data_IF_603475038530
#
_entry.id   IF_603475038530
#
_cell.length_a   1.000
_cell.length_b   1.000
_cell.length_c   1.000
_cell.angle_alpha   90.00
_cell.angle_beta   90.00
_cell.angle_gamma   90.00
#
_symmetry.space_group_name_H-M   'P 1'
#
loop_
_entity.id
_entity.type
_entity.pdbx_description
1 polymer ?
#
# COMPACT_ATOMS: atom_id res chain seq x y z
N UNK A 1 39.26 92.92 -52.76
CA UNK A 1 38.62 91.95 -52.31
C UNK A 1 38.13 91.51 -51.30
N UNK A 2 36.91 91.79 -51.24
CA UNK A 2 35.94 91.87 -49.18
C UNK A 2 35.89 90.42 -49.28
N UNK A 3 36.53 89.95 -48.30
CA UNK A 3 35.80 88.39 -47.62
C UNK A 3 34.71 89.13 -46.74
N UNK A 4 33.83 88.21 -46.90
CA UNK A 4 32.63 88.46 -45.85
C UNK A 4 33.07 87.60 -44.91
N UNK A 5 33.22 87.87 -43.96
CA UNK A 5 32.94 86.61 -42.35
C UNK A 5 31.21 86.70 -42.25
N UNK A 6 30.88 85.31 -42.64
CA UNK A 6 30.10 85.15 -42.43
C UNK A 6 30.06 84.50 -40.58
N UNK A 7 28.82 85.08 -39.78
CA UNK A 7 28.85 85.18 -38.47
C UNK A 7 28.45 83.14 -37.97
N UNK A 8 29.59 82.90 -37.49
CA UNK A 8 28.51 81.48 -37.06
C UNK A 8 27.26 81.09 -36.21
N UNK A 9 26.62 82.32 -35.87
CA UNK A 9 25.35 81.99 -35.81
C UNK A 9 24.74 81.98 -36.85
N UNK A 10 24.93 83.04 -38.20
CA UNK A 10 24.04 82.75 -39.74
C UNK A 10 24.59 81.62 -39.83
N UNK A 11 25.43 80.97 -39.86
CA UNK A 11 25.71 79.27 -40.29
C UNK A 11 24.81 78.57 -39.57
N UNK A 12 24.97 78.35 -38.24
CA UNK A 12 23.65 77.71 -37.50
C UNK A 12 21.97 77.86 -37.89
N UNK A 13 21.80 78.85 -37.82
CA UNK A 13 20.32 78.88 -38.58
C UNK A 13 19.90 78.54 -39.72
N UNK A 14 21.20 78.12 -40.38
CA UNK A 14 20.49 78.26 -42.01
C UNK A 14 20.66 76.30 -42.49
N UNK A 15 21.24 75.56 -40.66
CA UNK A 15 21.38 74.45 -40.64
C UNK A 15 19.92 73.94 -39.83
N UNK A 16 19.71 74.83 -38.75
CA UNK A 16 18.28 74.93 -38.49
C UNK A 16 17.09 74.43 -39.16
N UNK A 17 17.15 75.76 -40.08
CA UNK A 17 16.27 75.55 -41.39
C UNK A 17 16.06 75.31 -41.78
N UNK A 18 17.02 74.39 -42.64
CA UNK A 18 16.86 73.17 -43.38
C UNK A 18 17.01 71.71 -43.25
N UNK A 19 17.06 72.21 -41.66
CA UNK A 19 16.22 70.79 -40.86
C UNK A 19 14.59 71.10 -40.75
N UNK A 20 14.05 72.12 -41.26
CA UNK A 20 12.30 72.05 -40.74
C UNK A 20 12.10 71.21 -42.23
N UNK A 21 11.22 69.94 -41.80
CA UNK A 21 10.41 69.23 -42.83
C UNK A 21 9.51 70.15 -43.40
N UNK A 22 8.84 70.04 -44.63
CA UNK A 22 7.84 70.38 -44.58
C UNK A 22 6.84 69.77 -43.75
N UNK A 23 5.50 70.87 -43.60
CA UNK A 23 4.05 69.87 -42.71
C UNK A 23 3.71 68.89 -43.37
N UNK A 24 3.91 68.78 -44.80
CA UNK A 24 3.12 67.67 -45.36
C UNK A 24 4.35 66.42 -45.34
N UNK A 25 5.97 66.75 -45.32
CA UNK A 25 6.54 65.66 -44.52
C UNK A 25 6.66 65.15 -43.44
N UNK A 26 6.45 66.45 -42.21
CA UNK A 26 6.30 65.65 -41.04
C UNK A 26 5.31 65.16 -40.64
N UNK A 27 3.92 65.33 -41.27
CA UNK A 27 2.50 64.41 -41.40
C UNK A 27 3.05 62.97 -41.58
N UNK A 28 3.64 62.88 -42.73
CA UNK A 28 3.90 61.28 -43.31
C UNK A 28 4.88 61.03 -42.51
N UNK A 29 5.81 61.46 -41.72
CA UNK A 29 6.62 60.66 -40.87
C UNK A 29 6.39 60.64 -39.28
N UNK A 30 5.04 61.05 -38.64
CA UNK A 30 3.94 60.64 -38.04
C UNK A 30 3.33 59.87 -38.25
N UNK A 31 2.49 59.14 -39.52
CA UNK A 31 1.88 58.28 -40.28
C UNK A 31 2.54 57.14 -40.28
N UNK A 32 4.15 57.22 -40.62
CA UNK A 32 5.05 56.35 -40.49
C UNK A 32 5.05 55.47 -38.61
N UNK A 33 5.27 56.42 -38.34
CA UNK A 33 5.85 56.18 -36.40
C UNK A 33 4.50 55.49 -36.10
N UNK A 34 3.64 56.47 -36.07
CA UNK A 34 2.05 55.73 -35.44
C UNK A 34 1.86 54.12 -35.54
N UNK A 35 2.05 54.16 -37.29
CA UNK A 35 2.32 52.83 -37.56
C UNK A 35 3.00 51.82 -37.19
N UNK A 36 4.13 52.11 -36.79
CA UNK A 36 5.32 51.05 -36.63
C UNK A 36 4.71 50.82 -34.96
N UNK A 37 4.34 52.29 -34.35
CA UNK A 37 4.27 51.55 -32.94
C UNK A 37 3.00 50.85 -32.63
N UNK A 38 2.20 50.98 -33.74
CA UNK A 38 0.56 49.87 -33.80
C UNK A 38 1.25 48.49 -33.68
N UNK A 39 2.25 48.24 -34.80
CA UNK A 39 2.79 46.80 -35.20
C UNK A 39 3.72 46.50 -34.48
N UNK A 40 4.19 47.42 -33.54
CA UNK A 40 5.42 46.55 -32.24
C UNK A 40 4.26 45.95 -31.01
N UNK A 41 3.35 47.53 -30.71
CA UNK A 41 2.55 46.98 -29.55
C UNK A 41 1.67 45.89 -29.78
N UNK A 42 1.38 45.73 -30.78
CA UNK A 42 0.20 44.52 -31.30
C UNK A 42 1.21 43.07 -31.54
N UNK A 43 2.53 42.88 -32.06
CA UNK A 43 3.23 41.98 -32.19
C UNK A 43 3.82 41.72 -30.36
N UNK A 44 4.09 43.12 -29.42
CA UNK A 44 4.38 42.42 -28.04
C UNK A 44 2.99 42.37 -27.53
N UNK A 45 2.03 42.56 -27.55
CA UNK A 45 1.05 41.93 -26.98
C UNK A 45 0.52 40.28 -27.29
N UNK A 46 0.49 39.99 -28.41
CA UNK A 46 0.79 38.69 -29.38
C UNK A 46 1.64 37.74 -28.31
N UNK A 47 2.92 38.40 -28.60
CA UNK A 47 3.98 37.59 -28.05
C UNK A 47 3.52 37.42 -26.07
N UNK A 48 2.82 38.42 -25.32
CA UNK A 48 2.27 38.21 -24.08
C UNK A 48 1.62 37.47 -23.84
N UNK A 49 0.98 37.20 -24.48
CA UNK A 49 -0.58 36.53 -24.47
C UNK A 49 -0.12 35.28 -25.07
N UNK A 50 0.61 34.45 -25.82
CA UNK A 50 1.31 33.67 -25.65
C UNK A 50 1.92 33.18 -24.57
N UNK A 51 3.03 33.82 -23.96
CA UNK A 51 3.91 33.55 -22.75
C UNK A 51 2.40 33.19 -21.81
N UNK A 52 1.68 34.30 -21.86
CA UNK A 52 0.67 33.23 -20.21
C UNK A 52 -0.38 32.79 -20.65
N UNK A 53 -0.33 31.97 -22.18
CA UNK A 53 -1.57 30.81 -22.21
C UNK A 53 -0.55 29.62 -21.94
N UNK A 54 0.90 29.66 -22.44
CA UNK A 54 1.97 28.67 -22.82
C UNK A 54 2.02 27.86 -20.80
N UNK A 55 2.35 29.43 -20.07
CA UNK A 55 2.24 29.14 -18.70
C UNK A 55 1.23 28.81 -17.81
N UNK A 56 0.01 29.63 -18.00
CA UNK A 56 -1.22 28.89 -18.08
C UNK A 56 -1.76 27.01 -18.27
N UNK A 57 -1.29 26.46 -19.55
CA UNK A 57 -1.51 25.44 -19.92
C UNK A 57 -0.22 24.25 -19.18
N UNK A 58 1.06 24.56 -18.85
CA UNK A 58 1.72 23.72 -17.76
C UNK A 58 1.47 23.52 -16.43
N UNK A 59 1.13 25.25 -15.83
CA UNK A 59 0.24 25.00 -14.70
C UNK A 59 -0.68 24.22 -14.41
N UNK A 60 -2.01 23.84 -15.16
CA UNK A 60 -3.04 22.99 -15.63
C UNK A 60 -2.63 21.64 -15.19
N UNK A 61 -1.43 21.58 -16.38
CA UNK A 61 -0.72 20.12 -16.67
C UNK A 61 0.16 19.51 -15.17
N UNK A 62 0.76 20.83 -14.34
CA UNK A 62 0.86 20.16 -13.02
C UNK A 62 -0.02 20.19 -11.86
N UNK A 63 -1.13 20.67 -12.16
CA UNK A 63 -2.48 20.83 -10.87
C UNK A 63 -2.64 19.24 -11.25
N UNK A 64 -2.93 18.61 -12.63
CA UNK A 64 -3.33 17.59 -13.01
C UNK A 64 -2.82 16.73 -12.76
N UNK A 65 -1.41 16.75 -12.62
CA UNK A 65 -0.63 15.33 -12.36
C UNK A 65 -0.75 15.43 -10.96
N UNK A 66 -0.59 16.03 -10.06
CA UNK A 66 -0.37 16.56 -8.30
C UNK A 66 -1.83 15.87 -8.16
N UNK A 67 -3.11 16.24 -8.71
CA UNK A 67 -4.44 15.48 -8.43
C UNK A 67 -4.75 14.15 -8.46
N UNK A 68 -3.50 13.60 -9.94
CA UNK A 68 -3.88 12.36 -9.95
C UNK A 68 -2.84 11.46 -9.05
N UNK A 69 -1.56 11.97 -8.85
CA UNK A 69 -0.69 11.38 -7.88
C UNK A 69 -1.23 11.10 -6.30
N UNK A 70 -2.19 12.10 -5.99
CA UNK A 70 -2.67 12.16 -4.80
C UNK A 70 -4.05 11.22 -4.65
N UNK A 71 -4.95 11.06 -5.83
CA UNK A 71 -5.86 10.32 -5.77
C UNK A 71 -5.16 8.56 -6.24
N UNK A 72 -4.05 8.41 -7.13
CA UNK A 72 -3.33 6.81 -6.75
C UNK A 72 -3.07 6.66 -4.96
N UNK A 73 -2.59 7.41 -4.32
CA UNK A 73 -2.13 7.24 -3.14
C UNK A 73 -3.27 7.21 -2.48
N UNK A 74 -4.15 7.66 -2.26
CA UNK A 74 -5.64 7.16 -1.79
C UNK A 74 -6.41 5.95 -2.12
N UNK A 75 -6.38 5.67 -3.20
CA UNK A 75 -7.16 4.46 -3.62
C UNK A 75 -6.00 3.19 -3.28
N UNK A 76 -4.88 3.45 -3.32
CA UNK A 76 -3.81 2.32 -2.69
C UNK A 76 -3.79 2.16 -1.34
N UNK A 77 -3.95 3.26 -0.03
CA UNK A 77 -4.74 3.29 1.14
C UNK A 77 -5.71 2.18 1.36
N UNK A 78 -6.62 2.94 0.29
CA UNK A 78 -7.95 2.36 0.37
C UNK A 78 -8.12 0.95 0.00
N UNK A 79 -7.22 0.23 -0.52
CA UNK A 79 -7.20 -1.04 -1.39
C UNK A 79 -6.71 -1.69 -0.03
N UNK A 80 -5.28 -1.12 0.39
CA UNK A 80 -4.70 -1.48 1.57
C UNK A 80 -5.11 -2.01 3.12
N UNK A 81 -6.45 -0.97 3.37
CA UNK A 81 -7.21 -1.09 4.69
C UNK A 81 -8.55 -1.91 4.08
N UNK A 82 -9.13 -2.42 3.05
CA UNK A 82 -9.56 -3.55 2.68
C UNK A 82 -9.41 -4.67 2.71
N UNK A 83 -7.95 -5.13 2.20
CA UNK A 83 -7.34 -6.40 2.33
C UNK A 83 -7.19 -6.42 3.66
N UNK A 84 -6.35 -5.95 4.19
CA UNK A 84 -6.11 -5.63 6.21
C UNK A 84 -7.66 -6.15 6.77
N UNK A 85 -8.90 -5.02 6.76
CA UNK A 85 -10.04 -6.00 7.11
C UNK A 85 -10.32 -7.57 6.76
N UNK A 86 -10.31 -7.61 5.29
CA UNK A 86 -10.83 -8.95 4.71
C UNK A 86 -9.74 -9.91 5.75
N UNK A 87 -8.32 -10.03 5.70
CA UNK A 87 -7.94 -10.87 6.57
C UNK A 87 -8.29 -10.71 7.94
N UNK A 88 -8.79 -9.97 8.89
CA UNK A 88 -8.62 -9.97 10.41
C UNK A 88 -9.97 -10.74 10.20
N UNK A 89 -11.72 -10.57 8.87
CA UNK A 89 -12.68 -11.50 9.32
C UNK A 89 -12.32 -12.65 9.29
N UNK A 90 -11.72 -13.30 7.59
CA UNK A 90 -10.97 -14.59 7.83
C UNK A 90 -10.24 -15.04 9.07
N UNK A 91 -9.37 -14.26 9.54
CA UNK A 91 -8.63 -14.89 10.84
C UNK A 91 -9.41 -14.99 11.59
N UNK A 92 -10.60 -14.55 12.35
CA UNK A 92 -11.48 -14.25 13.50
C UNK A 92 -12.47 -15.65 12.89
N UNK A 93 -12.62 -16.12 11.53
CA UNK A 93 -13.57 -17.44 11.18
C UNK A 93 -12.80 -18.24 11.42
N UNK A 94 -11.37 -19.14 11.21
CA UNK A 94 -10.54 -19.72 11.59
C UNK A 94 -10.59 -19.61 12.74
N UNK A 95 -10.09 -18.77 13.68
CA UNK A 95 -10.27 -18.93 15.38
C UNK A 95 -11.30 -19.41 15.69
N UNK A 96 -12.45 -18.64 14.93
CA UNK A 96 -14.18 -19.95 15.31
C UNK A 96 -13.85 -21.30 15.04
N UNK A 97 -13.48 -21.43 14.16
CA UNK A 97 -13.86 -22.38 13.50
C UNK A 97 -12.62 -23.77 14.80
N UNK A 98 -11.76 -23.24 14.48
CA UNK A 98 -10.67 -24.10 15.76
C UNK A 98 -11.32 -23.85 17.03
N UNK A 99 -11.61 -22.92 17.09
CA UNK A 99 -12.28 -23.41 18.94
C UNK A 99 -13.82 -23.95 18.99
N UNK A 100 -14.12 -24.26 17.59
CA UNK A 100 -15.22 -25.22 17.67
C UNK A 100 -15.36 -26.74 17.35
N UNK A 101 -13.62 -26.82 16.61
CA UNK A 101 -13.51 -28.33 16.82
C UNK A 101 -13.04 -28.66 17.83
N UNK A 102 -11.75 -27.70 19.38
CA UNK A 102 -11.72 -28.11 20.09
C UNK A 102 -12.51 -28.61 21.27
N UNK A 103 -13.78 -27.68 21.55
CA UNK A 103 -15.03 -27.63 22.33
C UNK A 103 -15.78 -29.42 21.54
N UNK A 104 -15.77 -29.37 20.26
CA UNK A 104 -16.16 -31.02 19.74
C UNK A 104 -15.49 -32.27 20.01
N UNK A 105 -14.19 -32.02 20.07
CA UNK A 105 -13.28 -32.90 19.94
C UNK A 105 -12.77 -33.70 21.47
N UNK A 106 -12.47 -32.27 22.00
CA UNK A 106 -12.05 -32.67 23.55
C UNK A 106 -12.89 -33.67 24.33
N UNK A 107 -13.86 -33.76 24.83
CA UNK A 107 -14.99 -34.18 25.22
C UNK A 107 -15.15 -35.70 24.52
N UNK A 108 -14.80 -35.88 23.18
CA UNK A 108 -14.81 -37.24 22.83
C UNK A 108 -13.13 -37.74 22.79
N UNK A 109 -12.68 -37.09 22.84
CA UNK A 109 -11.15 -37.85 23.01
C UNK A 109 -11.05 -38.01 24.46
N UNK A 110 -11.48 -37.46 25.10
CA UNK A 110 -11.65 -37.64 27.06
C UNK A 110 -12.75 -38.66 27.31
N UNK A 111 -13.38 -39.34 26.99
CA UNK A 111 -14.58 -40.06 26.73
C UNK A 111 -13.90 -41.49 26.27
N UNK A 112 -13.13 -41.41 24.80
CA UNK A 112 -12.27 -42.37 23.84
C UNK A 112 -10.94 -42.40 25.04
N UNK A 113 -10.08 -41.79 26.00
CA UNK A 113 -9.44 -42.39 26.71
C UNK A 113 -10.03 -43.23 27.66
N UNK A 114 -11.05 -43.24 28.16
CA UNK A 114 -11.55 -43.94 29.61
C UNK A 114 -11.95 -45.45 28.51
N UNK A 115 -11.75 -45.75 27.41
CA UNK A 115 -12.38 -47.03 27.22
C UNK A 115 -10.55 -47.54 26.64
N UNK A 116 -9.99 -48.19 26.85
CA UNK A 116 -9.35 -49.05 26.02
C UNK A 116 -9.41 -49.96 24.79
N UNK A 117 -8.93 -49.68 23.15
CA UNK A 117 -9.46 -50.47 22.53
C UNK A 117 -8.54 -51.67 22.18
N UNK A 118 -8.74 -52.71 21.24
CA UNK A 118 -8.15 -54.41 21.25
C UNK A 118 -6.57 -53.70 20.48
N UNK A 119 -5.95 -53.77 20.33
CA UNK A 119 -3.99 -53.51 20.21
C UNK A 119 -3.91 -53.87 18.67
N UNK A 120 -4.80 -54.98 18.53
CA UNK A 120 -4.90 -56.26 17.28
C UNK A 120 -4.94 -54.89 15.73
N UNK A 121 -4.21 -54.60 14.98
CA UNK A 121 -4.35 -53.77 14.00
C UNK A 121 -5.81 -54.10 12.98
N UNK A 122 -6.51 -53.26 12.82
CA UNK A 122 -8.14 -53.08 11.95
C UNK A 122 -8.83 -52.94 13.13
N UNK A 123 -8.59 -53.98 14.13
CA UNK A 123 -9.59 -53.99 15.44
C UNK A 123 -9.95 -53.00 15.92
N UNK A 124 -11.50 -52.18 16.13
CA UNK A 124 -12.23 -51.23 16.71
C UNK A 124 -13.10 -51.85 17.77
N UNK A 125 -12.25 -53.05 18.48
CA UNK A 125 -13.10 -53.83 19.38
C UNK A 125 -12.65 -53.23 20.81
N UNK A 126 -13.94 -53.48 21.65
CA UNK A 126 -13.30 -52.57 23.31
C UNK A 126 -12.58 -53.67 23.61
N UNK A 127 -11.74 -53.27 24.52
CA UNK A 127 -10.75 -54.44 25.42
C UNK A 127 -11.59 -55.46 26.43
N UNK A 128 -11.28 -56.44 26.28
CA UNK A 128 -11.62 -57.31 27.26
C UNK A 128 -11.04 -57.94 28.09
N UNK A 129 -9.96 -58.35 27.48
CA UNK A 129 -8.72 -58.60 28.01
C UNK A 129 -7.61 -58.02 27.83
N UNK A 130 -6.62 -57.88 29.18
CA UNK A 130 -5.34 -57.52 28.98
C UNK A 130 -4.05 -58.52 28.92
N UNK A 131 -3.36 -58.05 28.08
CA UNK A 131 -2.06 -59.21 28.04
C UNK A 131 -0.95 -58.42 29.01
N UNK A 132 -0.71 -57.24 28.62
CA UNK A 132 0.60 -56.52 29.60
C UNK A 132 0.23 -54.82 29.64
N UNK A 133 0.83 -53.97 30.08
CA UNK A 133 0.88 -52.66 30.28
C UNK A 133 0.10 -51.91 28.94
N UNK A 134 0.79 -52.72 27.96
CA UNK A 134 0.68 -51.96 26.17
C UNK A 134 -0.18 -52.45 25.61
N UNK A 135 -0.46 -53.29 25.98
CA UNK A 135 -1.43 -54.17 25.30
C UNK A 135 -2.99 -55.02 25.41
N UNK A 136 -3.84 -54.46 25.06
CA UNK A 136 -5.29 -55.24 25.48
C UNK A 136 -6.01 -55.81 24.20
N UNK A 137 -6.79 -57.03 24.53
CA UNK A 137 -7.22 -57.29 23.18
C UNK A 137 -8.81 -57.39 23.72
N UNK A 138 -9.40 -57.40 22.32
CA UNK A 138 -11.17 -57.83 22.35
C UNK A 138 -11.62 -59.32 22.44
N UNK A 139 -10.69 -59.92 22.15
CA UNK A 139 -10.35 -61.41 22.44
C UNK A 139 -9.09 -62.08 22.23
N UNK A 140 -9.20 -63.30 22.72
CA UNK A 140 -8.33 -64.11 21.71
C UNK A 140 -7.98 -64.59 20.83
N UNK A 141 -8.68 -64.42 19.91
CA UNK A 141 -8.44 -64.37 18.55
C UNK A 141 -7.98 -63.26 18.04
N UNK A 142 -7.75 -62.27 18.14
CA UNK A 142 -6.97 -61.03 18.54
C UNK A 142 -5.99 -61.00 18.89
N UNK A 143 -5.80 -61.51 19.88
CA UNK A 143 -4.55 -61.88 20.81
C UNK A 143 -4.03 -62.76 19.97
N UNK A 144 -3.91 -63.83 19.65
CA UNK A 144 -3.48 -64.73 18.92
C UNK A 144 -2.72 -64.47 17.55
N UNK A 145 -3.72 -63.39 16.74
CA UNK A 145 -3.47 -63.13 15.19
C UNK A 145 -1.90 -61.75 15.58
N UNK A 146 -2.17 -60.89 16.73
CA UNK A 146 -1.21 -60.02 17.01
C UNK A 146 0.27 -60.64 17.63
N UNK A 147 0.22 -62.13 18.10
CA UNK A 147 0.79 -62.11 19.16
C UNK A 147 2.32 -62.22 18.24
N UNK A 148 2.62 -62.77 17.20
CA UNK A 148 3.73 -63.03 16.22
C UNK A 148 4.58 -61.61 16.74
N UNK A 149 3.73 -60.14 16.20
CA UNK A 149 4.59 -58.80 16.99
C UNK A 149 4.79 -58.37 18.21
N UNK A 150 3.96 -58.97 18.91
CA UNK A 150 3.81 -58.11 20.20
C UNK A 150 4.69 -59.27 21.49
N UNK A 151 5.13 -60.84 20.82
CA UNK A 151 5.63 -60.85 21.53
C UNK A 151 7.24 -60.59 21.96
N UNK A 152 7.63 -59.76 21.16
CA UNK A 152 9.02 -59.12 21.02
C UNK A 152 8.47 -57.74 22.11
N UNK A 153 7.81 -57.23 22.27
CA UNK A 153 8.08 -56.08 23.27
C UNK A 153 6.99 -56.45 24.71
N UNK A 154 6.55 -57.57 24.64
CA UNK A 154 5.17 -58.22 25.63
C UNK A 154 6.10 -58.02 27.19
N UNK A 155 5.83 -57.20 28.34
CA UNK A 155 6.78 -57.46 29.72
C UNK A 155 7.81 -56.95 29.15
N UNK A 156 8.28 -56.15 28.19
CA UNK A 156 9.88 -54.71 28.44
C UNK A 156 9.09 -54.05 29.00
N UNK A 157 9.04 -53.54 30.21
CA UNK A 157 9.14 -51.98 30.24
C UNK A 157 9.98 -50.88 30.10
N UNK A 158 11.23 -52.21 30.26
CA UNK A 158 12.73 -51.18 29.65
C UNK A 158 12.90 -50.34 28.20
N UNK A 159 11.96 -51.07 26.97
CA UNK A 159 12.32 -50.73 25.66
C UNK A 159 11.45 -49.36 25.58
N UNK A 160 11.14 -48.89 26.20
CA UNK A 160 9.96 -47.12 26.51
C UNK A 160 11.10 -46.19 26.60
N UNK A 161 12.00 -46.46 27.66
CA UNK A 161 12.60 -45.30 28.11
C UNK A 161 13.91 -44.96 27.15
N UNK A 162 13.95 -45.42 25.87
CA UNK A 162 14.90 -45.22 25.34
C UNK A 162 13.91 -44.71 23.66
N UNK A 163 13.26 -45.30 23.47
CA UNK A 163 12.78 -44.85 22.11
C UNK A 163 11.61 -44.30 21.90
N UNK A 164 10.54 -44.34 23.03
CA UNK A 164 9.79 -43.42 22.90
C UNK A 164 8.97 -42.60 24.34
N UNK A 165 10.92 -40.99 24.16
CA UNK A 165 10.32 -39.93 25.04
C UNK A 165 9.12 -39.31 24.13
N UNK A 166 8.27 -38.60 24.62
CA UNK A 166 7.52 -37.47 23.69
C UNK A 166 8.29 -36.94 23.35
N UNK A 167 8.27 -36.25 21.24
CA UNK A 167 9.40 -35.74 21.46
C UNK A 167 9.07 -34.08 22.33
N UNK A 168 9.83 -33.63 22.96
CA UNK A 168 10.47 -32.37 23.50
C UNK A 168 9.66 -31.83 22.82
N UNK A 169 8.46 -30.96 23.48
CA UNK A 169 7.81 -30.34 22.41
C UNK A 169 8.85 -29.71 21.80
N UNK A 170 9.08 -29.30 20.04
CA UNK A 170 9.93 -29.04 19.72
C UNK A 170 10.53 -27.27 20.43
N UNK A 171 11.54 -27.41 21.09
CA UNK A 171 12.23 -26.10 21.16
C UNK A 171 11.70 -25.41 20.13
N UNK A 172 10.42 -24.68 20.13
CA UNK A 172 10.06 -23.17 19.52
C UNK A 172 11.85 -22.79 18.88
N UNK A 173 11.85 -22.58 18.45
CA UNK A 173 13.04 -20.98 18.24
C UNK A 173 12.27 -20.10 18.80
N UNK A 174 12.64 -19.58 20.12
CA UNK A 174 12.27 -18.25 20.24
C UNK A 174 12.17 -17.51 18.89
N UNK A 175 11.36 -17.28 17.88
CA UNK A 175 11.08 -16.13 17.50
C UNK A 175 10.74 -14.96 18.00
N UNK A 176 12.09 -14.34 18.42
CA UNK A 176 11.96 -12.78 18.05
C UNK A 176 11.48 -12.51 17.22
N UNK A 177 10.26 -12.24 17.35
CA UNK A 177 9.44 -11.58 16.91
C UNK A 177 10.19 -10.03 17.15
N UNK A 178 11.38 -9.66 16.05
CA UNK A 178 11.83 -8.28 16.06
C UNK A 178 10.40 -7.33 15.71
N UNK A 179 10.08 -7.14 17.45
CA UNK A 179 8.70 -6.56 17.27
C UNK A 179 9.16 -4.71 16.53
N UNK A 180 9.56 -4.56 15.11
CA UNK A 180 10.04 -3.33 14.83
C UNK A 180 8.49 -2.26 14.59
N UNK A 181 7.37 -3.06 14.41
CA UNK A 181 6.08 -2.20 14.35
C UNK A 181 5.64 -1.07 15.37
N UNK A 182 6.20 -1.10 16.73
CA UNK A 182 6.35 -0.08 17.67
C UNK A 182 6.69 1.39 17.41
N UNK A 183 7.66 1.08 16.55
CA UNK A 183 7.64 2.93 15.75
C UNK A 183 7.10 3.92 14.26
N UNK A 184 5.69 2.51 14.37
CA UNK A 184 5.07 3.47 13.12
C UNK A 184 3.81 3.61 13.51
N UNK A 185 3.56 3.65 14.82
CA UNK A 185 2.25 4.09 15.46
C UNK A 185 1.80 5.78 15.62
N UNK A 186 2.76 6.31 15.86
CA UNK A 186 2.99 7.55 16.03
C UNK A 186 2.14 8.56 15.31
N UNK A 187 2.35 8.29 13.69
CA UNK A 187 1.94 9.23 12.93
C UNK A 187 0.67 9.25 12.27
N UNK A 188 0.12 7.96 12.71
CA UNK A 188 -1.38 7.57 12.52
C UNK A 188 -2.45 8.09 12.58
N UNK A 189 -2.77 9.26 13.83
CA UNK A 189 -3.55 10.18 14.41
C UNK A 189 -4.51 10.82 13.66
N UNK A 190 -3.31 11.27 12.73
CA UNK A 190 -4.51 12.31 12.26
C UNK A 190 -5.03 11.82 10.67
N UNK A 191 -5.26 10.86 9.98
CA UNK A 191 -5.80 10.22 9.80
C UNK A 191 -7.13 9.80 9.63
N UNK A 192 -7.94 9.93 10.73
CA UNK A 192 -8.89 9.00 11.55
C UNK A 192 -9.65 9.71 11.24
N UNK A 193 -10.19 11.13 11.30
CA UNK A 193 -11.07 12.38 11.41
C UNK A 193 -11.83 12.19 9.66
N UNK A 194 -11.03 12.46 8.67
CA UNK A 194 -11.14 12.26 7.28
C UNK A 194 -11.95 10.98 6.85
N UNK A 195 -12.57 10.01 7.56
CA UNK A 195 -12.97 9.10 6.94
C UNK A 195 -14.43 8.79 7.38
N UNK A 196 -14.77 9.40 9.04
CA UNK A 196 -15.86 9.58 9.66
C UNK A 196 -16.77 10.32 8.56
N UNK A 197 -16.32 11.61 7.86
CA UNK A 197 -17.04 12.33 7.30
C UNK A 197 -17.75 11.85 5.95
N UNK A 198 -16.93 10.84 5.61
CA UNK A 198 -17.58 10.06 4.17
C UNK A 198 -18.55 9.47 4.33
N UNK A 199 -18.94 8.73 5.17
CA UNK A 199 -20.16 7.45 5.54
C UNK A 199 -20.76 8.08 5.76
N UNK A 200 -21.31 9.67 6.93
CA UNK A 200 -22.65 10.15 7.25
C UNK A 200 -23.02 10.99 5.99
N UNK A 201 -22.33 10.93 4.71
CA UNK A 201 -22.98 11.58 3.78
C UNK A 201 -23.08 10.70 2.01
N UNK A 202 -23.48 9.85 2.34
CA UNK A 202 -23.69 8.61 1.54
C UNK A 202 -25.26 8.42 1.82
N UNK A 203 -25.48 8.38 2.65
CA UNK A 203 -26.75 7.86 2.82
C UNK A 203 -28.69 9.24 2.70
N UNK A 204 -28.08 10.51 2.14
CA UNK A 204 -28.77 11.51 2.05
C UNK A 204 -29.29 11.34 0.17
N UNK A 205 -29.52 10.64 -0.63
CA UNK A 205 -29.92 10.32 -1.69
C UNK A 205 -30.66 9.59 -2.28
#
# INVERSE_FOLDING_TARGET
MDSRQISPEDEEKEVMDSLQLSPEDEEKELIRYEKQLRETYERDMEAFVVQVYEEIEENKKRDIQAITDEAEILADAHRMGLCARAMDVHNDRLQQLYASMEEYYAPKFAEAKKISYCSAPGCKGERKTRCCFFAYYCSERCQKSHWSTHVKICNHTEFYSTTLHPPEKPNDPEIQVVNDNDNLLADASEGREIIDFVDENLDEK
#
